data_IF_548101717436
#
_entry.id   IF_548101717436
#
_cell.length_a   1.000
_cell.length_b   1.000
_cell.length_c   1.000
_cell.angle_alpha   90.00
_cell.angle_beta   90.00
_cell.angle_gamma   90.00
#
_symmetry.space_group_name_H-M   'P 1'
#
loop_
_entity.id
_entity.type
_entity.pdbx_description
1 polymer ?
#
# COMPACT_ATOMS: atom_id res chain seq x y z
N UNK A 1 15.85 4.20 6.03
CA UNK A 1 15.95 3.18 6.07
C UNK A 1 15.03 2.88 7.31
N UNK A 2 15.10 3.11 8.14
CA UNK A 2 14.30 3.35 9.55
C UNK A 2 12.57 3.40 9.21
N UNK A 3 12.07 4.74 9.06
CA UNK A 3 11.25 5.13 8.49
C UNK A 3 10.04 4.32 7.63
N UNK A 4 10.73 3.66 6.05
CA UNK A 4 9.68 2.89 5.73
C UNK A 4 9.62 1.66 6.09
N UNK A 5 10.92 0.47 7.26
CA UNK A 5 10.23 0.28 7.86
C UNK A 5 9.09 0.13 8.87
N UNK A 6 9.22 1.09 9.83
CA UNK A 6 8.10 1.61 10.68
C UNK A 6 6.45 1.72 9.87
N UNK A 7 6.75 2.50 8.92
CA UNK A 7 5.83 2.45 7.96
C UNK A 7 4.91 1.02 7.75
N UNK A 8 6.10 0.37 7.36
CA UNK A 8 5.78 -0.94 6.99
C UNK A 8 4.54 -1.67 7.77
N UNK A 9 5.36 -1.52 9.51
CA UNK A 9 4.83 -2.34 10.68
C UNK A 9 3.51 -1.89 10.77
N UNK A 10 3.66 -0.78 10.61
CA UNK A 10 2.20 -0.14 11.22
C UNK A 10 0.98 -0.29 10.15
N UNK A 11 1.52 -0.09 8.57
CA UNK A 11 0.57 -1.23 7.62
C UNK A 11 -0.01 -2.19 8.05
N UNK A 12 1.10 -3.45 8.42
CA UNK A 12 1.18 -5.09 8.97
C UNK A 12 0.09 -5.11 9.90
N UNK A 13 0.15 -4.15 10.73
CA UNK A 13 -0.62 -4.20 11.99
C UNK A 13 -1.89 -3.95 11.90
N UNK A 14 -2.11 -2.86 11.02
CA UNK A 14 -3.46 -2.39 10.55
C UNK A 14 -4.20 -3.73 9.92
N UNK A 15 -3.35 -4.80 9.54
CA UNK A 15 -4.30 -5.91 8.71
C UNK A 15 -4.02 -7.12 9.74
N UNK A 16 -3.99 -6.69 10.95
CA UNK A 16 -4.08 -8.15 11.50
C UNK A 16 -2.61 -9.27 11.49
N UNK A 17 -1.23 -8.47 10.46
CA UNK A 17 -0.50 -9.57 10.09
C UNK A 17 0.75 -9.40 11.43
N UNK A 18 1.61 -10.27 11.33
CA UNK A 18 3.00 -9.91 12.66
C UNK A 18 3.69 -9.21 11.45
N UNK A 19 4.92 -8.49 11.87
CA UNK A 19 5.73 -7.67 12.22
C UNK A 19 6.54 -8.63 11.33
N UNK A 20 7.18 -8.12 9.97
CA UNK A 20 8.05 -8.87 8.82
C UNK A 20 9.15 -7.92 8.99
N UNK A 21 9.96 -7.96 7.88
CA UNK A 21 11.33 -7.45 7.91
C UNK A 21 10.67 -6.50 6.55
N UNK A 22 10.80 -5.52 6.00
CA UNK A 22 10.45 -5.16 4.56
C UNK A 22 12.22 -5.25 3.69
N UNK A 23 11.67 -6.30 3.09
CA UNK A 23 12.70 -6.85 1.54
C UNK A 23 13.21 -5.06 1.23
N UNK A 24 13.96 -5.61 0.45
CA UNK A 24 14.75 -4.61 -0.20
C UNK A 24 13.86 -4.21 -1.53
N UNK A 25 13.19 -3.32 -2.25
CA UNK A 25 12.80 -2.86 -3.77
C UNK A 25 13.28 -3.78 -4.50
N UNK A 26 12.52 -3.99 -5.15
CA UNK A 26 12.53 -5.12 -6.27
C UNK A 26 12.35 -4.74 -7.07
N UNK A 27 12.05 -4.84 -8.56
CA UNK A 27 11.72 -4.13 -9.56
C UNK A 27 11.12 -5.29 -10.48
N UNK A 28 10.44 -6.23 -9.93
CA UNK A 28 10.12 -7.69 -10.70
C UNK A 28 8.58 -7.40 -10.76
N UNK A 29 8.26 -6.30 -11.81
CA UNK A 29 6.58 -6.58 -12.07
C UNK A 29 5.81 -7.45 -12.06
N UNK A 30 6.49 -8.98 -12.64
CA UNK A 30 5.71 -10.06 -12.81
C UNK A 30 5.08 -10.53 -11.31
N UNK A 31 6.42 -10.31 -10.20
CA UNK A 31 5.75 -10.76 -9.08
C UNK A 31 4.46 -9.76 -8.69
N UNK A 32 4.98 -8.43 -8.63
CA UNK A 32 4.05 -7.42 -8.04
C UNK A 32 2.67 -7.71 -8.88
N UNK A 33 2.47 -8.32 -10.14
CA UNK A 33 0.87 -8.23 -10.76
C UNK A 33 0.87 -9.32 -10.62
N UNK A 34 1.37 -10.52 -9.95
CA UNK A 34 0.59 -11.93 -9.70
C UNK A 34 0.52 -11.56 -8.10
N UNK A 35 0.49 -10.83 -7.39
CA UNK A 35 0.31 -10.57 -5.98
C UNK A 35 -1.34 -9.76 -6.27
N UNK A 36 -0.99 -8.67 -7.03
CA UNK A 36 -2.20 -7.85 -7.53
C UNK A 36 -3.68 -9.06 -8.12
N UNK A 37 -3.33 -9.67 -8.70
CA UNK A 37 -4.27 -10.96 -9.59
C UNK A 37 -4.75 -11.91 -8.26
N UNK A 38 -3.72 -11.67 -7.46
CA UNK A 38 -4.19 -12.64 -5.98
C UNK A 38 -5.22 -11.76 -4.21
N UNK A 39 -4.81 -10.41 -4.97
CA UNK A 39 -5.30 -8.95 -3.90
C UNK A 39 -7.00 -9.22 -4.68
N UNK A 40 -6.68 -9.16 -6.34
CA UNK A 40 -8.24 -9.43 -6.75
C UNK A 40 -9.31 -10.07 -6.12
N UNK A 41 -8.94 -11.48 -5.71
CA UNK A 41 -9.51 -12.37 -5.12
C UNK A 41 -10.23 -12.27 -3.70
N UNK A 42 -9.54 -11.06 -3.53
CA UNK A 42 -10.36 -11.24 -1.87
C UNK A 42 -11.43 -10.24 -1.47
N UNK A 43 -12.21 -10.93 -0.62
CA UNK A 43 -13.83 -9.90 -0.65
C UNK A 43 -13.53 -8.68 -0.52
N UNK A 44 -14.81 -7.98 -0.73
CA UNK A 44 -14.31 -6.26 -1.29
C UNK A 44 -14.58 -5.87 0.43
N UNK A 45 -14.65 -6.31 1.04
CA UNK A 45 -13.79 -5.88 2.76
C UNK A 45 -12.54 -6.14 2.63
N UNK A 46 -12.21 -6.89 2.12
CA UNK A 46 -10.50 -6.96 2.72
C UNK A 46 -9.71 -6.40 1.99
N UNK A 47 -10.01 -6.51 0.46
CA UNK A 47 -9.30 -4.85 -0.51
C UNK A 47 -9.15 -3.74 -0.53
N UNK A 48 -10.36 -3.48 0.52
CA UNK A 48 -10.64 -2.13 0.95
C UNK A 48 -9.62 -1.80 2.03
N UNK A 49 -9.79 -3.38 3.15
CA UNK A 49 -8.64 -2.87 4.62
C UNK A 49 -7.14 -2.69 4.20
N UNK A 50 -6.47 -3.89 2.60
CA UNK A 50 -5.23 -3.47 2.31
C UNK A 50 -5.41 -1.88 1.79
N UNK A 51 -5.94 -1.69 1.23
CA UNK A 51 -5.55 0.00 0.26
C UNK A 51 -5.30 0.76 1.41
N UNK A 52 -6.33 0.87 2.47
CA UNK A 52 -6.04 1.44 3.78
C UNK A 52 -4.74 1.49 4.45
N UNK A 53 -4.69 0.13 4.35
CA UNK A 53 -2.82 0.00 4.85
C UNK A 53 -2.06 0.48 4.27
N UNK A 54 -2.00 0.58 2.70
CA UNK A 54 -1.33 0.94 1.70
C UNK A 54 -1.16 2.83 2.10
N UNK A 55 -2.01 3.33 2.03
CA UNK A 55 -2.55 4.60 2.82
C UNK A 55 -1.93 5.31 3.71
N UNK A 56 -2.00 4.46 5.43
CA UNK A 56 -1.02 4.52 6.26
C UNK A 56 0.35 4.05 6.01
N UNK A 57 0.65 3.38 5.05
CA UNK A 57 2.14 3.55 5.29
C UNK A 57 2.91 5.10 4.23
N UNK A 58 2.31 5.17 3.38
CA UNK A 58 2.39 6.54 2.50
C UNK A 58 2.23 7.76 3.64
N UNK A 59 1.30 8.30 4.18
CA UNK A 59 0.79 9.03 5.05
C UNK A 59 1.78 8.66 6.67
N UNK A 60 2.66 7.56 6.68
CA UNK A 60 3.66 7.78 7.47
C UNK A 60 4.90 8.62 8.08
N UNK A 61 5.41 9.35 6.96
CA UNK A 61 6.43 10.13 7.16
C UNK A 61 5.87 11.95 7.39
N UNK A 62 4.56 12.05 6.73
CA UNK A 62 4.36 13.22 6.68
C UNK A 62 3.99 13.85 5.01
N UNK A 63 4.49 12.83 4.39
CA UNK A 63 5.14 13.82 3.34
C UNK A 63 4.52 12.90 2.07
N UNK A 64 3.40 13.64 1.17
CA UNK A 64 2.71 12.20 0.37
C UNK A 64 3.57 12.88 -1.30
N UNK A 65 4.50 12.46 -1.81
CA UNK A 65 5.24 12.87 -3.05
C UNK A 65 3.59 12.57 -4.32
N UNK A 66 3.98 13.03 -5.34
CA UNK A 66 3.07 13.01 -6.26
C UNK A 66 3.51 11.31 -6.70
N UNK A 67 4.63 11.13 -6.83
CA UNK A 67 4.89 9.12 -7.12
C UNK A 67 4.06 8.37 -5.92
N UNK A 68 4.31 8.55 -5.15
CA UNK A 68 3.21 7.72 -4.29
C UNK A 68 1.82 8.32 -4.12
N UNK A 69 1.30 9.24 -4.50
CA UNK A 69 0.08 9.32 -4.82
C UNK A 69 -0.85 8.74 -6.28
N UNK A 70 0.46 9.04 -7.48
CA UNK A 70 0.17 7.99 -8.80
C UNK A 70 -0.04 6.54 -8.34
N UNK A 71 1.32 5.95 -7.51
CA UNK A 71 1.07 4.50 -7.37
C UNK A 71 -0.22 4.02 -6.43
N UNK A 72 -0.31 5.03 -5.48
CA UNK A 72 -1.78 4.37 -4.81
C UNK A 72 -2.91 4.27 -5.09
N UNK A 73 -2.53 5.48 -6.10
CA UNK A 73 -4.26 5.45 -7.48
C UNK A 73 -3.88 4.35 -8.09
N UNK A 74 -3.01 3.82 -8.77
CA UNK A 74 -3.09 2.88 -9.54
C UNK A 74 -3.43 1.74 -8.93
N UNK A 75 -3.10 1.61 -7.21
CA UNK A 75 -3.58 0.02 -6.59
C UNK A 75 -5.04 0.12 -6.46
N UNK A 76 -5.81 1.37 -6.38
CA UNK A 76 -6.76 1.23 -6.01
C UNK A 76 -8.02 1.23 -7.33
N UNK A 77 -7.63 1.48 -8.05
CA UNK A 77 -7.88 1.64 -9.19
C UNK A 77 -8.19 0.28 -9.27
N UNK A 78 -7.15 -0.76 -9.52
CA UNK A 78 -6.88 -2.29 -9.72
C UNK A 78 -7.65 -2.87 -8.90
N UNK A 79 -7.40 -2.37 -7.81
CA UNK A 79 -8.34 -3.76 -6.55
C UNK A 79 -9.97 -3.12 -6.73
N UNK A 80 -10.32 -2.35 -7.57
CA UNK A 80 -11.49 -1.78 -7.85
C UNK A 80 -12.31 -0.95 -6.05
N UNK A 81 -11.32 -0.41 -5.50
CA UNK A 81 -12.00 0.29 -4.36
C UNK A 81 -11.76 1.72 -4.30
N UNK A 82 -13.37 2.08 -4.51
CA UNK A 82 -13.53 4.08 -4.35
C UNK A 82 -12.53 4.41 -3.42
N UNK A 83 -11.63 5.33 -3.13
CA UNK A 83 -10.86 5.52 -2.60
C UNK A 83 -10.67 7.52 -2.93
N UNK A 84 -10.72 7.99 -2.17
CA UNK A 84 -10.22 9.62 -2.71
C UNK A 84 -8.92 9.88 -2.57
N UNK A 85 -8.77 10.70 -3.16
CA UNK A 85 -7.03 10.95 -3.68
C UNK A 85 -6.30 11.41 -2.06
N UNK A 86 -5.11 10.67 -2.11
CA UNK A 86 -4.28 11.92 -1.28
C UNK A 86 -3.71 12.96 -1.61
N UNK A 87 -3.90 13.70 -0.31
CA UNK A 87 -3.97 15.20 -0.31
C UNK A 87 -1.70 15.02 -0.44
N UNK A 88 -1.13 16.04 -1.40
CA UNK A 88 -0.18 15.61 -1.67
C UNK A 88 0.31 16.64 -1.12
N UNK A 89 1.56 16.84 -0.42
CA UNK A 89 2.62 17.37 0.70
C UNK A 89 3.59 17.97 -0.48
N UNK A 90 3.59 19.33 -0.97
CA UNK A 90 4.09 20.03 -1.69
C UNK A 90 5.41 21.09 -1.22
#
# INVERSE_FOLDING_TARGET
TDKAQRAYHCALAHLGFPEVKLEPANSNWHLSRAALELLLQLKPKDRRMFVKACRLAIESDGEITVAEGELYRVIACFLEVPEPPLTISG
#
